data_IF_653200153200
#
_entry.id   IF_653200153200
#
_cell.length_a   1.000
_cell.length_b   1.000
_cell.length_c   1.000
_cell.angle_alpha   90.00
_cell.angle_beta   90.00
_cell.angle_gamma   90.00
#
_symmetry.space_group_name_H-M   'P 1'
#
loop_
_entity.id
_entity.type
_entity.pdbx_description
1 polymer ?
#
# COMPACT_ATOMS: atom_id res chain seq x y z
N UNK A 1 -11.61 0.89 -12.07
CA UNK A 1 -10.14 1.15 -10.98
C UNK A 1 -9.68 2.55 -11.00
N UNK A 2 -9.29 2.81 -9.91
CA UNK A 2 -8.69 4.36 -9.99
C UNK A 2 -7.56 4.16 -10.16
N UNK A 3 -7.29 5.21 -11.24
CA UNK A 3 -6.13 5.48 -11.81
C UNK A 3 -5.27 6.44 -10.38
N UNK A 4 -4.07 6.77 -9.82
CA UNK A 4 -3.40 7.20 -9.06
C UNK A 4 -2.04 7.68 -9.01
N UNK A 5 -1.46 8.72 -8.78
CA UNK A 5 0.13 9.30 -8.19
C UNK A 5 0.56 8.50 -8.38
N UNK A 6 1.62 7.84 -9.28
CA UNK A 6 2.82 6.49 -8.85
C UNK A 6 3.64 6.81 -8.47
N UNK A 7 4.24 8.95 -8.54
CA UNK A 7 5.40 9.26 -8.34
C UNK A 7 5.64 10.14 -6.82
N UNK A 8 6.14 10.37 -5.99
CA UNK A 8 6.15 11.59 -5.10
C UNK A 8 5.32 12.79 -4.99
N UNK A 9 5.97 13.45 -6.22
CA UNK A 9 4.94 14.55 -6.90
C UNK A 9 4.64 14.51 -8.16
N UNK A 10 3.73 14.82 -8.63
CA UNK A 10 3.27 14.62 -10.33
C UNK A 10 3.29 16.31 -10.76
N UNK A 11 3.56 16.87 -11.65
CA UNK A 11 3.22 18.57 -11.61
C UNK A 11 2.12 18.45 -12.90
N UNK A 12 0.69 19.15 -12.00
CA UNK A 12 -0.36 19.33 -13.25
C UNK A 12 -0.29 20.13 -13.97
N UNK A 13 -0.07 20.43 -15.39
CA UNK A 13 0.18 21.12 -16.10
C UNK A 13 -1.37 21.91 -16.77
N UNK A 14 -1.46 22.94 -17.06
CA UNK A 14 -2.33 24.16 -18.02
C UNK A 14 -2.68 22.58 -19.31
N UNK A 15 -1.71 22.89 -20.05
CA UNK A 15 -1.54 22.29 -21.28
C UNK A 15 -0.86 20.75 -21.09
N UNK A 16 -0.26 20.25 -22.27
CA UNK A 16 0.23 18.74 -22.50
C UNK A 16 1.38 18.85 -22.80
N UNK A 17 2.49 19.98 -21.78
CA UNK A 17 3.57 20.25 -22.35
C UNK A 17 4.21 20.42 -20.76
N UNK A 18 5.63 20.19 -20.93
CA UNK A 18 6.27 19.95 -19.81
C UNK A 18 7.01 21.92 -19.47
N UNK A 19 6.41 22.66 -20.99
CA UNK A 19 6.61 24.01 -20.64
C UNK A 19 5.42 24.74 -20.19
N UNK A 20 4.46 24.03 -19.93
CA UNK A 20 3.27 24.61 -19.82
C UNK A 20 3.04 25.39 -18.75
N UNK A 21 2.37 25.88 -17.77
CA UNK A 21 2.10 26.09 -16.47
C UNK A 21 1.28 25.24 -15.51
N UNK A 22 2.80 24.92 -14.58
CA UNK A 22 2.56 24.45 -13.25
C UNK A 22 0.79 24.93 -12.58
N UNK A 23 -0.40 23.95 -13.04
CA UNK A 23 -1.53 25.00 -11.90
C UNK A 23 -1.86 24.33 -10.72
N UNK A 24 -1.49 22.48 -10.07
CA UNK A 24 -1.23 22.33 -8.91
C UNK A 24 -0.46 20.79 -8.99
N UNK A 25 -0.39 20.25 -8.09
CA UNK A 25 0.67 19.21 -8.07
C UNK A 25 -0.22 17.95 -7.62
N UNK A 26 0.11 16.68 -7.65
CA UNK A 26 -0.43 15.31 -7.61
C UNK A 26 0.18 14.25 -6.22
N UNK A 27 0.14 14.21 -5.38
CA UNK A 27 1.34 13.60 -4.60
C UNK A 27 0.49 12.28 -4.67
N UNK A 28 2.11 11.49 -3.86
CA UNK A 28 1.95 10.00 -4.30
C UNK A 28 0.33 9.58 -3.67
N UNK A 29 -0.01 8.85 -4.44
CA UNK A 29 -1.63 8.24 -4.07
C UNK A 29 -2.28 8.72 -3.99
N UNK A 30 -2.64 9.98 -4.65
CA UNK A 30 -3.86 10.58 -5.05
C UNK A 30 -4.28 10.37 -6.25
N UNK A 31 -5.92 9.91 -5.91
CA UNK A 31 -6.96 9.29 -6.95
C UNK A 31 -7.11 10.41 -7.91
N UNK A 32 -7.39 10.15 -9.18
CA UNK A 32 -7.49 10.97 -10.41
C UNK A 32 -8.34 10.22 -11.46
N UNK A 33 -9.78 10.84 -11.96
CA UNK A 33 -10.17 10.62 -13.13
C UNK A 33 -9.16 11.06 -14.10
N UNK A 34 -9.08 10.24 -15.05
CA UNK A 34 -8.26 10.31 -16.83
C UNK A 34 -9.75 10.23 -17.43
N UNK A 35 -9.36 11.40 -17.67
CA UNK A 35 -10.54 11.71 -19.07
C UNK A 35 -10.34 11.58 -20.66
N UNK A 36 -8.71 11.73 -21.04
CA UNK A 36 -8.47 11.78 -22.09
C UNK A 36 -7.22 11.36 -21.85
N UNK A 37 -6.28 10.89 -23.21
CA UNK A 37 -4.89 10.69 -23.21
C UNK A 37 -4.21 11.31 -24.43
N UNK A 38 -3.15 12.09 -24.67
CA UNK A 38 -2.80 12.46 -25.71
C UNK A 38 -0.87 12.47 -25.62
N UNK A 39 -0.61 11.81 -26.53
CA UNK A 39 1.34 12.60 -26.76
C UNK A 39 1.75 11.94 -25.29
N UNK A 40 1.29 11.12 -24.45
CA UNK A 40 2.43 10.81 -23.35
C UNK A 40 1.72 11.24 -21.78
N UNK A 41 0.40 11.65 -22.46
CA UNK A 41 0.08 13.19 -21.17
C UNK A 41 -1.40 12.44 -21.30
N UNK A 42 -1.75 12.03 -19.95
CA UNK A 42 -3.12 12.42 -19.33
C UNK A 42 -3.81 13.56 -18.69
N UNK A 43 -5.47 13.37 -19.86
CA UNK A 43 -5.92 14.76 -18.80
C UNK A 43 -6.87 14.15 -17.40
N UNK A 44 -6.39 14.83 -16.84
CA UNK A 44 -7.02 14.04 -15.05
C UNK A 44 -8.03 15.51 -14.87
N UNK A 45 -9.04 14.57 -14.05
CA UNK A 45 -9.81 15.38 -12.96
C UNK A 45 -9.50 14.63 -11.33
N UNK A 46 -8.75 15.95 -10.65
CA UNK A 46 -8.29 15.55 -9.32
C UNK A 46 -9.88 15.54 -8.12
N UNK A 47 -9.86 14.80 -7.10
CA UNK A 47 -10.95 13.93 -6.48
C UNK A 47 -11.10 15.80 -5.87
N UNK A 48 -10.83 16.51 -5.86
CA UNK A 48 -11.53 18.04 -5.19
C UNK A 48 -11.67 19.00 -6.62
N UNK A 49 -12.70 18.04 -8.16
CA UNK A 49 -12.85 18.83 -9.16
C UNK A 49 -11.38 19.73 -9.68
N UNK A 50 -9.98 19.45 -9.90
CA UNK A 50 -9.41 20.43 -10.65
C UNK A 50 -8.82 19.48 -11.59
N UNK A 51 -8.42 20.15 -12.88
CA UNK A 51 -8.39 19.65 -14.23
C UNK A 51 -7.26 20.06 -14.47
N UNK A 52 -6.46 19.65 -14.95
CA UNK A 52 -4.95 19.64 -16.00
C UNK A 52 -4.46 18.21 -16.51
N UNK A 53 -3.53 18.23 -17.05
CA UNK A 53 -2.44 17.44 -17.76
C UNK A 53 -1.10 16.66 -16.95
N UNK A 54 -1.18 15.59 -16.55
CA UNK A 54 0.08 15.17 -15.76
C UNK A 54 0.85 14.04 -17.25
N UNK A 55 1.68 13.70 -17.04
CA UNK A 55 2.67 12.75 -17.86
C UNK A 55 1.90 11.35 -17.44
N UNK A 56 1.70 11.09 -18.58
CA UNK A 56 0.79 9.29 -18.57
C UNK A 56 1.91 8.10 -17.49
N UNK A 57 3.08 8.35 -17.81
CA UNK A 57 4.19 7.39 -16.93
C UNK A 57 4.37 7.36 -15.13
N UNK A 58 3.61 9.18 -14.82
CA UNK A 58 2.90 9.05 -13.21
C UNK A 58 2.30 8.92 -12.91
N UNK A 59 1.23 8.07 -14.20
CA UNK A 59 0.47 8.04 -13.42
C UNK A 59 0.65 5.84 -12.97
N UNK A 60 -0.17 5.18 -12.23
CA UNK A 60 -0.16 3.84 -12.20
C UNK A 60 -1.82 3.57 -11.86
N UNK A 61 -2.60 2.63 -12.98
CA UNK A 61 -3.53 1.76 -12.52
C UNK A 61 -3.14 0.53 -11.75
N UNK A 62 -3.41 0.09 -10.84
CA UNK A 62 -3.52 -1.68 -10.04
C UNK A 62 -3.21 -2.59 -10.47
N UNK A 63 -2.18 -2.38 -11.37
CA UNK A 63 -1.17 -3.95 -12.20
C UNK A 63 -0.05 -4.00 -11.15
N UNK A 64 0.35 -4.68 -10.63
CA UNK A 64 1.17 -5.33 -10.20
C UNK A 64 1.56 -6.34 -8.51
N UNK A 65 2.67 -6.43 -7.77
CA UNK A 65 2.64 -7.44 -7.06
C UNK A 65 2.66 -6.29 -5.43
N UNK A 66 1.72 -6.88 -4.64
CA UNK A 66 1.67 -5.98 -3.42
C UNK A 66 2.56 -6.64 -2.69
N UNK A 67 3.29 -7.47 -2.57
CA UNK A 67 4.40 -7.69 -1.87
C UNK A 67 6.28 -7.16 -2.19
N UNK A 68 6.15 -7.00 -3.92
CA UNK A 68 6.85 -6.64 -4.19
C UNK A 68 6.93 -4.30 -3.82
N UNK A 69 5.80 -3.76 -3.69
CA UNK A 69 5.69 -3.03 -2.95
C UNK A 69 5.53 -2.66 -1.54
N UNK A 70 5.48 -3.62 -0.75
CA UNK A 70 6.14 -3.85 0.79
C UNK A 70 7.26 -3.97 0.97
N UNK A 71 8.11 -4.79 0.28
CA UNK A 71 9.16 -4.81 0.28
C UNK A 71 10.19 -3.60 -0.08
N UNK A 72 10.06 -2.49 -0.77
CA UNK A 72 10.29 -1.36 -1.20
C UNK A 72 10.93 -0.42 0.84
N UNK A 73 10.34 -1.19 1.80
CA UNK A 73 9.98 -0.83 2.85
C UNK A 73 10.76 -1.70 3.94
N UNK A 74 11.58 -2.61 3.04
CA UNK A 74 12.70 -3.63 4.33
C UNK A 74 13.75 -2.70 4.55
N UNK A 75 13.71 -2.57 6.58
CA UNK A 75 14.94 -1.71 6.66
C UNK A 75 14.22 -0.69 7.58
N UNK A 76 12.85 -0.34 6.96
CA UNK A 76 12.51 0.85 7.67
C UNK A 76 11.87 0.52 9.15
N UNK A 77 12.73 1.81 10.02
CA UNK A 77 11.94 1.70 11.46
C UNK A 77 11.05 1.44 11.47
N UNK A 78 10.69 0.74 13.08
CA UNK A 78 9.26 0.50 13.42
C UNK A 78 8.74 1.89 13.69
N UNK A 79 7.75 2.47 13.43
CA UNK A 79 6.68 3.43 14.29
C UNK A 79 5.35 3.20 14.42
N UNK A 80 4.59 3.20 15.37
CA UNK A 80 3.36 3.37 15.59
C UNK A 80 2.76 4.84 14.63
N UNK A 81 1.76 4.49 13.85
CA UNK A 81 1.13 5.28 13.16
C UNK A 81 2.10 5.85 12.01
N UNK A 82 3.11 5.24 11.60
CA UNK A 82 3.99 5.58 10.61
C UNK A 82 3.24 5.38 9.36
N UNK A 83 3.50 5.90 8.68
CA UNK A 83 3.20 5.61 6.95
C UNK A 83 4.45 5.67 6.00
N UNK A 84 5.63 6.00 6.29
CA UNK A 84 6.75 6.46 5.60
C UNK A 84 8.21 5.61 5.48
N UNK A 85 8.96 5.68 4.93
CA UNK A 85 10.21 5.24 4.94
C UNK A 85 11.20 5.59 6.15
N UNK A 86 11.06 7.07 6.71
CA UNK A 86 11.13 7.11 7.95
C UNK A 86 10.70 6.47 9.26
N UNK A 87 9.61 5.83 8.85
CA UNK A 87 9.18 4.46 9.82
C UNK A 87 7.62 4.00 9.48
N UNK A 88 7.40 3.01 10.10
CA UNK A 88 6.07 2.57 9.38
C UNK A 88 5.59 1.29 10.36
N UNK A 89 4.17 1.42 10.74
CA UNK A 89 3.91 0.03 11.69
C UNK A 89 3.56 -1.00 10.22
N UNK A 90 2.96 -1.93 11.37
CA UNK A 90 2.32 -3.14 10.54
C UNK A 90 1.56 -3.24 9.42
N UNK A 91 0.24 -2.30 9.78
CA UNK A 91 -0.83 -1.75 8.95
C UNK A 91 -0.94 -0.81 7.98
N UNK A 92 0.12 0.22 8.15
CA UNK A 92 1.00 1.20 7.46
C UNK A 92 1.24 0.32 6.42
N UNK A 93 2.33 -0.71 6.54
CA UNK A 93 3.37 -1.45 5.58
C UNK A 93 2.11 -1.88 4.35
N UNK A 94 1.05 -2.15 5.19
CA UNK A 94 0.10 -3.27 4.37
C UNK A 94 -0.73 -1.72 3.63
N UNK A 95 -0.91 -0.82 4.21
CA UNK A 95 -1.77 0.36 3.57
C UNK A 95 -1.14 1.26 2.26
N UNK A 96 0.54 1.21 2.83
CA UNK A 96 0.99 1.59 1.57
C UNK A 96 1.27 0.71 0.47
N UNK A 97 1.55 -0.89 0.87
CA UNK A 97 1.71 -1.22 -0.62
C UNK A 97 0.55 -1.33 -1.42
N UNK A 98 -0.29 -1.73 -1.04
CA UNK A 98 -1.93 -1.10 -1.80
C UNK A 98 -2.15 0.16 -2.40
N UNK A 99 -1.43 1.03 -1.28
CA UNK A 99 -1.83 2.64 -2.24
C UNK A 99 -0.69 2.75 -3.21
N UNK A 100 0.57 2.17 -3.78
CA UNK A 100 1.57 1.56 -4.43
C UNK A 100 0.82 1.66 -5.45
N UNK A 101 -0.39 0.34 -5.86
CA UNK A 101 -0.82 -0.17 -6.65
C UNK A 101 -1.86 1.03 -7.05
N UNK A 102 -2.26 2.07 -6.33
CA UNK A 102 -3.22 2.53 -6.87
C UNK A 102 -4.83 1.91 -5.90
N UNK A 103 -4.14 1.23 -4.90
CA UNK A 103 -5.39 1.22 -4.46
C UNK A 103 -5.95 1.16 -2.80
N UNK A 104 -6.52 2.12 -2.43
CA UNK A 104 -6.89 2.21 -1.28
C UNK A 104 -7.55 1.06 -0.18
N UNK A 105 -6.39 0.98 1.09
CA UNK A 105 -7.40 0.41 1.40
C UNK A 105 -7.57 0.51 3.46
N UNK A 106 -8.45 0.34 4.40
CA UNK A 106 -8.40 0.79 5.58
C UNK A 106 -7.04 1.08 6.24
N UNK A 107 -6.78 1.67 7.30
CA UNK A 107 -5.21 2.72 7.90
C UNK A 107 -4.93 1.03 9.14
N UNK A 108 -6.09 0.40 9.69
CA UNK A 108 -5.51 -0.14 10.86
C UNK A 108 -5.68 -1.73 10.67
N UNK A 109 -5.12 -2.55 11.64
CA UNK A 109 -5.17 -3.85 11.31
C UNK A 109 -6.59 -4.45 11.81
N UNK A 110 -7.46 -4.15 12.52
CA UNK A 110 -9.11 -4.44 12.48
C UNK A 110 -9.88 -4.35 11.37
N UNK A 111 -9.56 -2.80 10.60
CA UNK A 111 -10.18 -2.86 9.86
C UNK A 111 -10.24 -3.31 8.45
N UNK A 112 -8.31 -3.47 8.30
CA UNK A 112 -8.41 -4.29 7.33
C UNK A 112 -8.92 -5.78 7.35
N UNK A 113 -8.57 -6.17 8.73
CA UNK A 113 -9.21 -7.60 9.22
C UNK A 113 -10.77 -7.55 8.52
N UNK A 114 -11.55 -6.51 8.99
CA UNK A 114 -13.04 -6.31 9.03
C UNK A 114 -13.24 -6.62 7.48
N UNK A 115 -12.03 -5.52 6.52
CA UNK A 115 -12.19 -5.28 5.34
C UNK A 115 -12.21 -6.39 4.08
N UNK A 116 -11.33 -7.71 4.82
CA UNK A 116 -11.15 -8.67 3.40
C UNK A 116 -12.08 -9.72 3.77
N UNK A 117 -11.66 -10.48 2.72
CA UNK A 117 -12.41 -12.25 2.48
C UNK A 117 -11.88 -13.10 3.32
N UNK A 118 -11.88 -13.90 4.15
CA UNK A 118 -11.47 -14.58 4.47
C UNK A 118 -10.63 -16.11 3.29
N UNK A 119 -9.73 -16.44 3.57
CA UNK A 119 -8.62 -17.57 2.44
C UNK A 119 -8.64 -18.75 3.60
N UNK A 120 -8.73 -19.92 2.89
CA UNK A 120 -8.45 -21.48 3.69
C UNK A 120 -7.03 -21.02 4.04
N UNK A 121 -6.56 -21.84 4.84
CA UNK A 121 -5.24 -22.21 5.42
C UNK A 121 -4.26 -22.74 4.24
N UNK A 122 -4.80 -23.69 2.90
CA UNK A 122 -4.22 -24.55 1.98
C UNK A 122 -4.77 -23.41 0.75
N UNK A 123 -4.97 -22.42 0.95
CA UNK A 123 -5.15 -21.52 -0.62
C UNK A 123 -4.64 -20.36 -0.21
N UNK A 124 -4.00 -20.12 0.66
CA UNK A 124 -2.62 -19.10 0.96
C UNK A 124 -1.83 -18.69 -0.06
N UNK A 125 -1.88 -17.75 -0.39
CA UNK A 125 -0.92 -17.40 -1.84
C UNK A 125 -0.06 -16.17 -0.98
N UNK A 126 1.19 -15.75 -2.07
CA UNK A 126 1.57 -14.45 -1.49
C UNK A 126 0.76 -13.11 -1.77
N UNK A 127 0.95 -12.31 -0.75
CA UNK A 127 0.80 -11.19 -1.02
C UNK A 127 -1.14 -11.02 0.11
N UNK A 128 -1.90 -12.70 -0.12
CA UNK A 128 -2.31 -12.47 1.73
C UNK A 128 -2.00 -12.43 3.12
N UNK A 129 -2.80 -11.79 3.59
CA UNK A 129 -2.39 -10.85 4.76
C UNK A 129 -2.80 -12.36 6.22
N UNK A 130 -1.90 -12.35 6.75
CA UNK A 130 -2.37 -12.66 7.94
C UNK A 130 -2.49 -11.75 9.34
N UNK A 131 -3.51 -11.88 9.91
CA UNK A 131 -3.71 -10.93 11.49
C UNK A 131 -3.83 -12.23 12.41
N UNK A 132 -3.05 -10.90 13.23
CA UNK A 132 -2.87 -11.53 14.48
C UNK A 132 -3.38 -11.31 16.06
N UNK A 133 -3.33 -11.38 17.04
CA UNK A 133 -3.97 -10.73 18.84
C UNK A 133 -4.29 -11.74 19.54
N UNK A 134 -4.43 -11.78 20.79
CA UNK A 134 -5.20 -12.82 21.80
C UNK A 134 -6.35 -11.97 22.00
N UNK A 135 -6.85 -10.92 21.72
CA UNK A 135 -8.36 -10.50 21.61
C UNK A 135 -9.46 -9.81 20.92
N UNK A 136 -10.10 -9.46 20.97
CA UNK A 136 -11.58 -9.20 20.06
C UNK A 136 -11.18 -8.63 18.77
N UNK A 137 -9.90 -8.14 18.99
CA UNK A 137 -9.40 -7.36 17.55
C UNK A 137 -8.18 -7.66 17.05
N UNK A 138 -7.83 -7.38 15.73
CA UNK A 138 -6.54 -7.80 15.14
C UNK A 138 -5.54 -6.19 15.76
N UNK A 139 -4.54 -6.50 16.45
CA UNK A 139 -3.46 -6.02 16.99
C UNK A 139 -2.03 -6.36 16.16
N UNK A 140 -1.75 -6.95 15.11
CA UNK A 140 -1.01 -6.97 14.26
C UNK A 140 -1.02 -7.55 12.90
N UNK A 141 -0.62 -7.72 11.83
CA UNK A 141 -1.18 -7.70 10.49
C UNK A 141 0.39 -8.17 9.56
N UNK A 142 0.47 -9.16 9.00
CA UNK A 142 1.55 -9.49 8.21
C UNK A 142 1.63 -9.71 6.81
N UNK A 143 2.01 -9.61 5.23
CA UNK A 143 1.84 -10.40 4.46
C UNK A 143 2.18 -11.83 4.17
N UNK A 144 1.52 -12.72 3.78
CA UNK A 144 1.98 -14.32 3.67
C UNK A 144 2.75 -13.67 2.45
N UNK A 145 4.28 -14.45 2.50
CA UNK A 145 5.32 -14.31 1.20
C UNK A 145 5.57 -15.55 0.92
N UNK A 146 4.72 -16.82 1.17
CA UNK A 146 4.92 -18.30 0.65
C UNK A 146 5.93 -18.89 1.60
N UNK A 147 6.36 -20.47 1.88
CA UNK A 147 7.29 -20.77 2.36
C UNK A 147 7.26 -20.86 4.06
N UNK A 148 5.90 -20.60 4.56
CA UNK A 148 6.03 -20.54 6.05
C UNK A 148 7.01 -18.91 6.22
N UNK A 149 6.82 -17.96 5.17
CA UNK A 149 7.20 -16.67 5.75
C UNK A 149 6.50 -15.81 5.50
N UNK A 150 6.89 -14.52 6.37
CA UNK A 150 6.04 -13.02 6.44
C UNK A 150 6.80 -11.78 6.12
N UNK A 151 5.74 -11.06 5.82
CA UNK A 151 6.62 -9.66 5.40
C UNK A 151 5.98 -8.40 6.20
N UNK A 152 6.35 -7.72 7.48
CA UNK A 152 5.69 -7.18 8.55
C UNK A 152 6.32 -5.97 9.08
N UNK A 153 5.74 -5.15 9.34
CA UNK A 153 6.86 -3.73 10.12
C UNK A 153 6.43 -4.90 11.73
N UNK A 154 7.70 -4.35 12.65
CA UNK A 154 7.13 -5.08 13.82
C UNK A 154 8.07 -4.24 15.00
N UNK A 155 8.00 -4.04 16.46
CA UNK A 155 8.85 -4.14 17.28
C UNK A 155 9.14 -4.92 18.07
N UNK A 156 8.78 -6.11 17.55
CA UNK A 156 9.48 -6.94 18.83
C UNK A 156 10.97 -7.24 18.78
N UNK A 157 11.42 -7.45 20.22
CA UNK A 157 12.76 -7.68 21.20
C UNK A 157 13.40 -8.33 19.96
N UNK A 158 14.50 -7.83 19.88
CA UNK A 158 15.90 -7.96 18.54
C UNK A 158 15.53 -8.26 17.24
N UNK A 159 14.24 -7.35 17.06
CA UNK A 159 13.90 -7.42 15.48
C UNK A 159 12.88 -5.54 15.65
N UNK A 160 13.29 -4.45 15.28
CA UNK A 160 12.98 -3.33 15.11
C UNK A 160 13.04 -2.83 13.21
N UNK A 161 11.30 -2.99 12.98
CA UNK A 161 11.14 -2.29 11.72
C UNK A 161 10.81 -3.29 10.81
N UNK A 162 10.35 -2.97 9.36
CA UNK A 162 10.38 -4.28 8.78
C UNK A 162 10.94 -5.18 7.94
N UNK A 163 10.76 -6.14 8.22
CA UNK A 163 11.70 -7.91 7.80
C UNK A 163 10.73 -8.83 7.23
N UNK A 164 11.45 -9.39 6.49
CA UNK A 164 11.13 -10.80 5.50
C UNK A 164 11.90 -11.82 6.57
N UNK A 165 10.54 -12.35 7.72
CA UNK A 165 11.36 -13.47 8.48
C UNK A 165 10.75 -15.08 8.46
N UNK A 166 10.56 -16.37 8.33
CA UNK A 166 9.92 -17.53 8.99
C UNK A 166 8.97 -16.94 10.13
N UNK A 167 7.76 -17.21 9.63
CA UNK A 167 6.80 -16.47 10.97
C UNK A 167 7.09 -17.03 12.15
N UNK A 168 7.32 -16.28 12.98
CA UNK A 168 7.87 -16.64 14.43
C UNK A 168 6.71 -17.34 15.20
N UNK A 169 6.85 -18.56 16.04
CA UNK A 169 5.92 -19.34 16.46
C UNK A 169 4.88 -18.62 17.58
N UNK A 170 5.55 -17.37 18.34
CA UNK A 170 5.23 -17.00 19.24
C UNK A 170 3.67 -16.15 18.19
N UNK A 171 4.04 -15.33 17.21
CA UNK A 171 2.70 -14.87 16.33
C UNK A 171 1.83 -15.96 15.76
N UNK A 172 2.85 -16.89 15.38
CA UNK A 172 1.73 -18.33 14.71
C UNK A 172 0.65 -18.46 15.39
N UNK A 173 1.19 -18.85 16.87
CA UNK A 173 0.25 -18.96 18.32
C UNK A 173 -0.82 -17.72 18.26
N UNK A 174 -0.88 -17.09 17.71
CA UNK A 174 -1.94 -15.83 18.18
C UNK A 174 -2.43 -15.45 16.60
N UNK A 175 -2.71 -16.08 15.41
CA UNK A 175 -2.90 -16.07 13.76
C UNK A 175 -4.65 -15.84 14.39
N UNK A 176 -5.35 -14.92 14.26
CA UNK A 176 -6.73 -14.69 14.23
C UNK A 176 -7.34 -15.05 12.55
N UNK A 177 -7.36 -14.49 11.51
CA UNK A 177 -7.86 -14.81 10.21
C UNK A 177 -6.61 -14.71 9.25
N UNK A 178 -7.51 -15.40 8.14
CA UNK A 178 -6.63 -15.39 6.63
C UNK A 178 -7.21 -14.97 5.68
N UNK A 179 -6.64 -13.53 5.06
CA UNK A 179 -7.43 -12.78 4.25
C UNK A 179 -6.75 -12.21 3.63
N UNK A 180 -7.46 -11.77 1.88
CA UNK A 180 -7.61 -10.82 0.81
C UNK A 180 -8.19 -9.94 0.86
N UNK A 181 -7.31 -8.53 0.67
CA UNK A 181 -8.00 -7.85 0.22
C UNK A 181 -8.25 -7.35 -0.98
#
# INVERSE_FOLDING_TARGET
MDVLCSVDVAAVRAEPSDDAERVTELLRGEPVAVEGRRDGWARIQTAYDYFGWVREEELAGGEGDVVEQARRYLGTPYLWGGMTERGIDCSGLVHMAYRWLGRLVPRDADQQEAAGTSVHDNDLEPGDLITYGAGDAATHIAFWVGEGRILHSTDREGVDGVVEEAEPDSLRAQRRRLIRL
#
